data_IF_598548378994
#
_entry.id   IF_598548378994
#
_cell.length_a   1.000
_cell.length_b   1.000
_cell.length_c   1.000
_cell.angle_alpha   90.00
_cell.angle_beta   90.00
_cell.angle_gamma   90.00
#
_symmetry.space_group_name_H-M   'P 1'
#
loop_
_entity.id
_entity.type
_entity.pdbx_description
1 polymer ?
#
# COMPACT_ATOMS: atom_id res chain seq x y z
N UNK A 1 -17.39 10.79 29.39
CA UNK A 1 -17.48 9.20 28.89
C UNK A 1 -17.37 9.11 27.28
N UNK A 2 -17.01 10.15 26.57
CA UNK A 2 -16.63 9.72 24.89
C UNK A 2 -15.10 8.92 24.66
N UNK A 3 -13.95 8.59 25.24
CA UNK A 3 -13.12 8.55 25.67
C UNK A 3 -13.14 6.71 25.35
N UNK A 4 -13.99 6.19 26.06
CA UNK A 4 -13.56 4.66 25.62
C UNK A 4 -14.27 4.01 24.42
N UNK A 5 -15.32 4.47 23.83
CA UNK A 5 -16.02 4.38 22.78
C UNK A 5 -14.97 4.36 21.60
N UNK A 6 -14.15 4.98 21.52
CA UNK A 6 -13.16 4.93 20.75
C UNK A 6 -11.83 3.96 20.41
N UNK A 7 -11.84 3.86 21.74
CA UNK A 7 -10.76 2.68 22.47
C UNK A 7 -11.53 0.89 21.91
N UNK A 8 -12.62 0.65 21.97
CA UNK A 8 -13.30 0.04 22.22
C UNK A 8 -13.54 -0.31 20.44
N UNK A 9 -13.85 0.77 19.42
CA UNK A 9 -13.50 0.96 18.41
C UNK A 9 -12.46 0.20 17.45
N UNK A 10 -11.45 0.73 17.85
CA UNK A 10 -9.97 0.17 17.50
C UNK A 10 -9.16 -0.91 17.98
N UNK A 11 -10.35 -1.37 19.27
CA UNK A 11 -9.89 -3.25 19.65
C UNK A 11 -10.96 -4.43 19.06
N UNK A 12 -11.39 -3.87 17.89
CA UNK A 12 -12.90 -4.64 17.46
C UNK A 12 -12.69 -5.11 15.69
N UNK A 13 -11.16 -4.03 15.54
CA UNK A 13 -10.76 -3.89 14.04
C UNK A 13 -10.09 -5.34 13.39
N UNK A 14 -10.61 -6.62 13.81
CA UNK A 14 -10.45 -7.62 13.60
C UNK A 14 -10.31 -8.10 12.08
N UNK A 15 -9.69 -7.00 11.52
CA UNK A 15 -9.79 -7.40 10.03
C UNK A 15 -8.71 -8.17 9.62
N UNK A 16 -8.41 -9.70 9.25
CA UNK A 16 -7.73 -10.62 8.98
C UNK A 16 -6.81 -9.72 8.22
N UNK A 17 -5.81 -9.73 7.84
CA UNK A 17 -4.57 -9.35 7.10
C UNK A 17 -3.98 -9.97 6.42
N UNK A 18 -4.52 -10.66 5.36
CA UNK A 18 -4.33 -11.81 4.20
C UNK A 18 -3.21 -10.71 2.97
N UNK A 19 -1.72 -10.93 3.10
CA UNK A 19 -1.09 -10.10 2.34
C UNK A 19 -0.90 -10.63 1.30
N UNK A 20 -0.89 -12.40 1.09
CA UNK A 20 -1.50 -12.52 -0.12
C UNK A 20 -2.48 -13.24 -0.94
N UNK A 21 -2.94 -12.14 -1.78
CA UNK A 21 -4.21 -11.94 -2.57
C UNK A 21 -4.06 -12.34 -3.33
N UNK A 22 -4.64 -13.44 -4.54
CA UNK A 22 -4.67 -13.34 -5.99
C UNK A 22 -4.41 -12.66 -6.84
N UNK A 23 -5.34 -11.79 -6.17
CA UNK A 23 -5.40 -10.21 -6.66
C UNK A 23 -4.45 -9.36 -7.25
N UNK A 24 -2.99 -9.99 -6.17
CA UNK A 24 -1.93 -8.85 -6.02
C UNK A 24 -0.49 -9.42 -6.92
N UNK A 25 -1.37 -10.82 -7.49
CA UNK A 25 -0.10 -11.41 -8.44
C UNK A 25 0.35 -10.63 -9.73
N UNK A 26 -0.09 -10.36 -10.33
CA UNK A 26 0.41 -9.59 -11.34
C UNK A 26 1.36 -7.90 -11.04
N UNK A 27 1.24 -7.58 -9.89
CA UNK A 27 1.88 -6.74 -9.59
C UNK A 27 3.27 -7.13 -8.95
N UNK A 28 3.32 -8.36 -8.19
CA UNK A 28 3.93 -9.26 -7.78
C UNK A 28 5.17 -9.55 -9.12
N UNK A 29 4.61 -9.87 -10.43
CA UNK A 29 4.88 -9.92 -11.48
C UNK A 29 5.65 -9.09 -12.17
N UNK A 30 5.30 -7.77 -12.03
CA UNK A 30 6.25 -6.58 -12.77
C UNK A 30 7.12 -6.03 -12.25
N UNK A 31 7.21 -6.43 -10.94
CA UNK A 31 8.24 -5.84 -9.91
C UNK A 31 9.25 -6.77 -9.85
N UNK A 32 9.17 -8.25 -9.82
CA UNK A 32 9.86 -9.24 -10.44
C UNK A 32 10.66 -9.06 -11.78
N UNK A 33 9.80 -9.13 -12.91
CA UNK A 33 10.10 -8.51 -13.60
C UNK A 33 10.93 -7.46 -14.38
N UNK A 34 10.98 -6.65 -13.65
CA UNK A 34 11.74 -5.23 -13.03
C UNK A 34 12.93 -4.96 -12.92
N UNK A 35 12.95 -6.27 -11.44
CA UNK A 35 14.35 -6.74 -11.14
C UNK A 35 14.95 -7.61 -12.08
N UNK A 36 14.30 -8.28 -12.67
CA UNK A 36 15.17 -9.51 -13.36
C UNK A 36 15.61 -8.69 -14.94
N UNK A 37 14.80 -7.57 -15.42
CA UNK A 37 15.62 -6.98 -16.26
C UNK A 37 16.55 -5.98 -16.26
N UNK A 38 16.46 -5.17 -14.86
CA UNK A 38 17.62 -4.71 -14.61
C UNK A 38 18.68 -5.39 -14.22
N UNK A 39 19.05 -6.22 -13.59
CA UNK A 39 19.65 -7.27 -12.67
C UNK A 39 20.41 -7.82 -14.62
N UNK A 40 19.62 -8.29 -15.37
CA UNK A 40 20.09 -8.62 -16.91
C UNK A 40 20.40 -7.43 -17.63
N UNK A 41 20.71 -6.03 -17.20
CA UNK A 41 21.29 -5.15 -18.08
C UNK A 41 22.27 -4.68 -17.38
N UNK A 42 22.89 -4.77 -16.14
CA UNK A 42 23.99 -4.80 -15.05
C UNK A 42 24.29 -6.23 -15.29
N UNK A 43 24.23 -6.94 -15.48
CA UNK A 43 24.53 -8.44 -16.01
C UNK A 43 25.92 -8.09 -17.68
N UNK A 44 25.02 -7.85 -18.15
CA UNK A 44 25.35 -7.03 -19.31
C UNK A 44 26.69 -5.73 -19.52
N UNK A 45 26.07 -4.90 -18.93
CA UNK A 45 27.01 -3.75 -18.78
C UNK A 45 28.15 -4.66 -17.76
N UNK A 46 28.50 -5.02 -17.07
CA UNK A 46 29.62 -5.82 -16.14
C UNK A 46 30.21 -6.82 -17.12
N UNK A 47 29.74 -7.16 -17.68
CA UNK A 47 30.68 -8.55 -18.79
C UNK A 47 30.89 -7.78 -19.90
N UNK A 48 30.55 -6.95 -20.28
CA UNK A 48 31.42 -6.38 -21.54
C UNK A 48 32.62 -4.89 -20.83
N UNK A 49 32.42 -4.61 -19.70
CA UNK A 49 32.74 -3.25 -19.10
C UNK A 49 34.26 -4.39 -18.61
N UNK A 50 34.02 -5.30 -18.45
CA UNK A 50 35.38 -6.05 -17.15
C UNK A 50 35.43 -7.43 -18.39
N UNK A 51 36.33 -7.55 -19.18
CA UNK A 51 37.12 -8.04 -20.36
C UNK A 51 38.24 -8.87 -19.26
N UNK A 52 37.98 -9.11 -18.34
CA UNK A 52 39.28 -9.72 -17.22
C UNK A 52 38.59 -9.83 -15.93
N UNK A 53 39.63 -10.39 -15.13
CA UNK A 53 39.01 -9.95 -13.02
C UNK A 53 38.53 -8.61 -12.44
N UNK A 54 37.34 -8.57 -12.40
CA UNK A 54 37.05 -7.32 -11.73
C UNK A 54 37.83 -7.35 -11.05
N UNK A 55 38.47 -5.39 -10.59
CA UNK A 55 39.02 -5.32 -9.23
C UNK A 55 38.20 -5.54 -8.13
N UNK A 56 38.68 -5.40 -6.86
CA UNK A 56 37.24 -5.55 -5.75
C UNK A 56 36.57 -4.43 -6.14
N UNK A 57 37.52 -3.24 -5.95
CA UNK A 57 36.82 -1.63 -5.94
C UNK A 57 35.32 -1.86 -7.00
N UNK A 58 35.55 -2.01 -8.34
CA UNK A 58 34.57 -2.71 -9.33
C UNK A 58 33.41 -3.19 -8.55
N UNK A 59 33.95 -4.40 -8.04
CA UNK A 59 32.70 -4.89 -7.60
C UNK A 59 32.07 -4.56 -6.96
N UNK A 60 32.49 -4.11 -5.69
CA UNK A 60 31.67 -3.42 -4.71
C UNK A 60 30.81 -1.86 -5.27
N UNK A 61 31.61 -1.58 -6.31
CA UNK A 61 30.44 -0.47 -6.73
C UNK A 61 29.43 -0.73 -7.56
N UNK A 62 29.71 -1.54 -8.16
CA UNK A 62 28.74 -2.30 -9.20
C UNK A 62 27.37 -3.16 -8.47
N UNK A 63 27.96 -3.74 -6.96
CA UNK A 63 26.77 -4.17 -6.02
C UNK A 63 26.38 -2.87 -5.34
N UNK A 64 26.51 -1.84 -5.16
CA UNK A 64 26.10 -0.70 -4.38
C UNK A 64 25.22 -0.51 -5.36
N UNK A 65 25.28 0.04 -6.49
CA UNK A 65 24.90 0.48 -8.00
C UNK A 65 23.49 -0.45 -7.42
N UNK A 66 24.13 -1.47 -7.96
CA UNK A 66 22.44 -2.93 -7.95
C UNK A 66 21.50 -2.33 -6.59
N UNK A 67 22.15 -2.45 -5.45
CA UNK A 67 21.09 -2.20 -4.43
C UNK A 67 20.46 -0.76 -4.60
N UNK A 68 20.90 -0.01 -4.96
CA UNK A 68 20.12 1.55 -5.35
C UNK A 68 18.97 1.50 -6.29
N UNK A 69 19.40 0.38 -7.51
CA UNK A 69 18.90 0.22 -8.28
C UNK A 69 17.39 -0.38 -7.64
N UNK A 70 17.24 -1.23 -6.79
CA UNK A 70 16.43 -2.33 -6.15
C UNK A 70 15.63 -1.27 -5.51
N UNK A 71 16.35 -0.20 -4.58
CA UNK A 71 15.85 0.89 -3.50
C UNK A 71 15.26 1.57 -4.52
N UNK A 72 15.55 1.98 -5.42
CA UNK A 72 14.78 2.91 -6.41
C UNK A 72 12.86 2.29 -7.37
N UNK A 73 13.45 1.29 -7.42
CA UNK A 73 12.34 0.35 -7.92
C UNK A 73 11.51 0.17 -6.84
N UNK A 74 11.84 -0.24 -5.77
CA UNK A 74 10.78 -0.58 -4.27
C UNK A 74 10.17 1.17 -4.13
N UNK A 75 10.69 2.20 -4.21
CA UNK A 75 10.33 3.28 -4.21
C UNK A 75 9.27 4.25 -4.99
N UNK A 76 10.05 3.50 -6.17
CA UNK A 76 9.17 4.46 -7.30
C UNK A 76 7.49 3.39 -7.25
N UNK A 77 7.51 2.11 -6.88
CA UNK A 77 6.36 1.31 -6.80
C UNK A 77 5.53 1.80 -5.24
N UNK A 78 6.20 2.39 -4.62
CA UNK A 78 5.23 3.06 -3.35
C UNK A 78 4.57 4.44 -3.74
N UNK A 79 5.20 4.71 -4.56
CA UNK A 79 4.84 6.02 -5.01
C UNK A 79 4.04 6.22 -5.77
N UNK A 80 3.75 4.88 -6.45
CA UNK A 80 2.64 4.72 -7.32
C UNK A 80 1.19 3.89 -7.01
N UNK A 81 1.36 3.44 -5.68
CA UNK A 81 0.67 3.19 -4.86
C UNK A 81 0.22 4.35 -4.27
N UNK A 82 0.83 5.18 -3.45
CA UNK A 82 0.30 6.38 -2.86
C UNK A 82 -0.15 7.40 -3.90
N UNK A 83 0.01 7.32 -5.29
CA UNK A 83 -0.98 8.60 -6.22
C UNK A 83 -2.32 7.37 -6.50
N UNK A 84 -2.69 5.94 -6.63
CA UNK A 84 -3.33 5.16 -7.00
C UNK A 84 -4.45 5.43 -5.62
N UNK A 85 -4.22 5.74 -4.60
CA UNK A 85 -4.71 5.67 -3.37
C UNK A 85 -5.25 7.46 -3.05
N UNK A 86 -4.80 8.47 -3.59
CA UNK A 86 -4.87 9.33 -3.35
C UNK A 86 -6.40 10.43 -3.50
N UNK A 87 -6.88 9.74 -4.78
CA UNK A 87 -8.53 10.15 -5.11
C UNK A 87 -9.14 9.11 -3.94
N UNK A 88 -9.39 8.27 -3.91
CA UNK A 88 -10.20 7.45 -3.44
C UNK A 88 -9.76 8.00 -1.14
N UNK A 89 -9.04 8.45 -1.38
CA UNK A 89 -8.55 9.02 0.47
C UNK A 89 -9.07 10.04 0.44
N UNK A 90 -9.12 11.13 -0.70
CA UNK A 90 -9.89 12.37 -0.70
C UNK A 90 -11.31 12.28 -1.34
N UNK A 91 -12.24 11.79 -1.61
CA UNK A 91 -13.08 11.43 -1.70
C UNK A 91 -13.73 11.03 -0.43
N UNK A 92 -12.84 10.28 0.36
CA UNK A 92 -13.45 9.70 2.04
C UNK A 92 -13.41 10.87 2.97
N UNK A 93 -12.07 11.51 2.30
CA UNK A 93 -12.21 13.08 3.34
C UNK A 93 -13.26 14.07 2.87
N UNK A 94 -13.76 13.89 2.01
CA UNK A 94 -14.59 14.73 1.71
C UNK A 94 -16.36 14.22 2.37
N UNK A 95 -16.37 12.97 3.09
CA UNK A 95 -17.67 12.28 3.43
C UNK A 95 -18.23 11.04 2.40
N UNK A 96 -17.74 11.02 1.10
CA UNK A 96 -17.96 9.90 0.11
C UNK A 96 -17.79 8.21 0.79
N UNK A 97 -18.65 8.42 1.50
CA UNK A 97 -18.33 6.33 2.51
C UNK A 97 -18.37 5.62 1.32
N UNK A 98 -18.91 5.51 -0.24
CA UNK A 98 -18.68 4.34 -1.41
C UNK A 98 -17.49 4.69 -2.34
N UNK A 99 -16.62 5.75 -1.64
CA UNK A 99 -14.98 5.78 -2.03
C UNK A 99 -14.42 4.19 -2.22
N UNK A 100 -14.35 4.03 -3.71
CA UNK A 100 -14.06 2.53 -3.71
C UNK A 100 -12.68 3.05 -4.01
N UNK A 101 -11.50 2.67 -2.86
CA UNK A 101 -9.79 3.10 -2.84
C UNK A 101 -9.93 1.63 -3.44
N UNK A 102 -8.40 1.57 -4.52
CA UNK A 102 -7.60 0.43 -4.99
C UNK A 102 -7.34 -0.33 -4.49
N UNK A 103 -6.94 -1.72 -4.33
CA UNK A 103 -6.19 -2.49 -3.32
C UNK A 103 -4.59 -2.14 -4.41
N UNK A 104 -3.41 -1.81 -3.32
CA UNK A 104 -2.30 -1.22 -3.69
C UNK A 104 -1.18 -2.56 -3.39
N UNK A 105 -0.11 -2.89 -3.80
CA UNK A 105 0.54 -3.66 -3.65
C UNK A 105 0.95 -3.91 -2.42
N UNK A 106 1.89 -2.79 -1.39
CA UNK A 106 1.96 -2.40 -0.18
C UNK A 106 0.55 -3.48 0.78
N UNK A 107 1.25 -4.26 1.07
CA UNK A 107 -0.29 -4.88 2.15
C UNK A 107 -0.58 -4.25 3.56
N UNK A 108 0.41 -3.50 3.75
CA UNK A 108 0.07 -2.99 4.66
C UNK A 108 -1.11 -1.82 5.03
N UNK A 109 -0.56 -1.13 3.32
CA UNK A 109 -1.54 0.01 3.16
C UNK A 109 -3.14 0.00 2.35
N UNK A 110 -2.65 -1.39 1.65
CA UNK A 110 -3.69 -2.12 1.48
C UNK A 110 -4.64 -2.33 2.64
N UNK A 111 -4.46 -3.02 3.82
CA UNK A 111 -5.06 -3.29 4.52
C UNK A 111 -5.81 -2.10 6.10
N UNK A 112 -4.86 -0.69 5.91
CA UNK A 112 -4.67 0.35 6.42
C UNK A 112 -5.81 0.91 5.83
N UNK A 113 -5.99 0.79 4.23
CA UNK A 113 -7.42 1.67 3.82
C UNK A 113 -8.28 1.02 4.01
N UNK A 114 -8.45 -0.53 3.77
CA UNK A 114 -9.91 -1.18 4.59
C UNK A 114 -10.12 -0.79 5.49
N UNK A 115 -9.28 -0.87 6.84
CA UNK A 115 -9.61 -0.37 8.11
C UNK A 115 -10.39 0.71 8.21
N UNK A 116 -9.72 2.08 7.40
CA UNK A 116 -10.14 3.13 6.87
C UNK A 116 -11.31 3.36 7.05
N UNK A 117 -11.84 2.73 5.82
CA UNK A 117 -13.26 2.57 4.90
C UNK A 117 -14.19 2.08 5.95
N UNK A 118 -13.94 0.51 6.74
CA UNK A 118 -14.76 -0.07 7.64
C UNK A 118 -14.92 0.73 8.81
N UNK A 119 -14.22 1.85 9.12
CA UNK A 119 -14.26 2.70 10.25
C UNK A 119 -15.29 3.72 10.40
N UNK A 120 -15.18 4.36 8.87
CA UNK A 120 -15.70 5.25 8.06
C UNK A 120 -17.53 4.96 7.95
N UNK A 121 -17.87 3.82 7.54
CA UNK A 121 -19.07 3.43 7.49
C UNK A 121 -19.42 2.72 8.58
N UNK A 122 -18.90 2.37 9.61
CA UNK A 122 -18.97 2.41 10.92
C UNK A 122 -19.81 3.55 11.53
N UNK A 123 -19.03 4.41 11.37
CA UNK A 123 -19.45 5.97 11.89
C UNK A 123 -20.75 6.29 11.17
N UNK A 124 -20.82 6.47 10.02
CA UNK A 124 -21.82 6.91 9.29
C UNK A 124 -23.49 5.61 9.74
N UNK A 125 -23.44 4.60 9.67
CA UNK A 125 -24.19 3.81 10.31
C UNK A 125 -25.20 4.37 11.80
N UNK A 126 -24.31 4.51 12.60
CA UNK A 126 -24.53 4.73 13.86
C UNK A 126 -25.03 6.14 14.09
N UNK A 127 -24.36 7.35 13.01
CA UNK A 127 -24.90 8.33 12.79
C UNK A 127 -26.29 8.38 12.40
N UNK A 128 -26.56 7.44 11.25
CA UNK A 128 -28.16 7.28 11.70
C UNK A 128 -28.92 6.74 12.21
N UNK A 129 -28.41 5.89 12.62
CA UNK A 129 -29.33 5.12 14.19
C UNK A 129 -29.40 6.34 15.12
N UNK A 130 -28.71 6.78 15.71
CA UNK A 130 -28.88 8.18 16.02
C UNK A 130 -30.37 9.37 15.97
N UNK A 131 -30.49 9.15 14.59
CA UNK A 131 -30.74 10.49 13.67
C UNK A 131 -32.55 9.63 13.62
N UNK A 132 -32.84 8.11 13.87
CA UNK A 132 -34.06 7.59 13.61
C UNK A 132 -34.07 7.68 15.27
N UNK A 133 -33.66 7.43 16.20
CA UNK A 133 -33.67 7.52 17.95
C UNK A 133 -34.10 8.85 18.42
N UNK A 134 -33.43 9.69 17.82
CA UNK A 134 -34.17 11.20 18.18
C UNK A 134 -35.75 11.70 17.17
N UNK A 135 -35.60 11.21 16.44
CA UNK A 135 -36.94 11.68 15.58
C UNK A 135 -38.12 10.43 16.49
N UNK A 136 -38.11 9.56 16.61
CA UNK A 136 -38.47 8.80 17.79
C UNK A 136 -39.27 9.37 18.68
N UNK A 137 -38.32 10.18 19.28
CA UNK A 137 -37.88 10.47 20.72
C UNK A 137 -39.11 11.28 20.95
N UNK A 138 -39.35 12.51 19.65
CA UNK A 138 -40.02 13.56 19.62
C UNK A 138 -41.55 13.46 19.13
N UNK A 139 -41.85 11.95 18.75
CA UNK A 139 -43.17 11.83 18.30
C UNK A 139 -43.79 11.24 19.66
#
# INVERSE_FOLDING_TARGET
MKRNSERDLLNRADVPLRPFRPQNIPAYAAVLAAWLVSAGVIAILAARRFDGKPTTFEFWALALVSVMIGIAIMFTASLLNLRKMKAGLTRLAEGDVNSRIPPVWCPVLTAATQAVISCVRRLEKDRESDKIHKERSER
#
